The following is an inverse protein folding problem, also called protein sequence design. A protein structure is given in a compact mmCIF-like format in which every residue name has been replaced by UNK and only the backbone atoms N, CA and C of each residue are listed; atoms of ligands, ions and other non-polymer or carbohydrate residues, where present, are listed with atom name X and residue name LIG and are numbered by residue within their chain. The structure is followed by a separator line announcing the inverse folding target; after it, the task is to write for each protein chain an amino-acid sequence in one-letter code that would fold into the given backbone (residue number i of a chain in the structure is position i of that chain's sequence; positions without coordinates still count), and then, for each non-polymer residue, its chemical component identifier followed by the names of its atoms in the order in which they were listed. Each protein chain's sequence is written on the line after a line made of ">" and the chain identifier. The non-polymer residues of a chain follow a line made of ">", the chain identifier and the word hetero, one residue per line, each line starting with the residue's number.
data_IF_336213129924
#
_entry.id   IF_336213129924
#
_cell.length_a   1.000
_cell.length_b   1.000
_cell.length_c   1.000
_cell.angle_alpha   90.00
_cell.angle_beta   90.00
_cell.angle_gamma   90.00
#
_symmetry.space_group_name_H-M   'P 1'
#
loop_
_entity.id
_entity.type
_entity.pdbx_description
1 polymer ?
#
# COMPACT_ATOMS: atom_id res chain seq x y z
N UNK A 1 6.74 -10.78 -13.42
CA UNK A 1 7.09 -10.98 -11.84
C UNK A 1 6.22 -12.05 -11.34
N UNK A 2 6.54 -12.96 -11.07
CA UNK A 2 5.59 -14.51 -10.46
C UNK A 2 5.01 -14.09 -9.21
N UNK A 3 4.30 -14.92 -8.41
CA UNK A 3 4.38 -14.51 -6.81
C UNK A 3 4.82 -14.82 -5.90
N UNK A 4 6.43 -15.52 -6.21
CA UNK A 4 7.13 -15.72 -5.26
C UNK A 4 7.97 -14.03 -5.41
N UNK A 5 8.41 -14.08 -6.51
CA UNK A 5 9.14 -12.78 -6.96
C UNK A 5 8.31 -11.16 -6.41
N UNK A 6 6.72 -11.53 -6.37
CA UNK A 6 6.20 -9.89 -5.80
C UNK A 6 6.26 -9.96 -4.48
N UNK A 7 5.96 -11.09 -3.57
CA UNK A 7 6.35 -11.27 -2.62
C UNK A 7 7.67 -10.46 -1.73
N UNK A 8 8.51 -11.55 -2.54
CA UNK A 8 10.08 -10.75 -2.38
C UNK A 8 9.84 -9.61 -2.47
N UNK A 9 9.54 -8.79 -3.53
CA UNK A 9 9.59 -7.37 -4.04
C UNK A 9 8.84 -6.83 -2.81
N UNK A 10 7.69 -6.41 -2.46
CA UNK A 10 7.27 -6.26 -1.59
C UNK A 10 7.65 -6.30 0.03
N UNK A 11 8.25 -7.43 0.10
CA UNK A 11 8.93 -7.82 1.50
C UNK A 11 10.14 -6.70 1.86
N UNK A 12 10.54 -6.37 1.16
CA UNK A 12 12.00 -5.08 0.46
C UNK A 12 11.14 -4.07 0.57
N UNK A 13 10.32 -3.62 -0.18
CA UNK A 13 9.63 -2.66 -0.76
C UNK A 13 9.35 -1.76 0.78
N UNK A 14 9.40 -2.52 2.16
CA UNK A 14 8.43 -1.98 3.02
C UNK A 14 9.32 -2.35 4.55
N UNK A 15 11.18 -2.96 4.14
CA UNK A 15 11.75 -3.23 4.85
C UNK A 15 12.10 -2.06 5.61
N UNK A 16 12.75 -2.06 6.69
CA UNK A 16 13.68 -0.94 7.97
C UNK A 16 12.61 -0.16 8.17
N UNK A 17 11.21 -0.32 8.60
CA UNK A 17 10.29 0.20 8.89
C UNK A 17 9.66 1.35 8.23
N UNK A 18 10.10 1.37 6.95
CA UNK A 18 9.35 2.03 5.77
C UNK A 18 8.06 1.13 6.05
N UNK A 19 6.94 1.89 6.14
CA UNK A 19 5.56 1.88 6.14
C UNK A 19 4.72 2.12 4.67
N UNK A 20 5.44 3.23 4.18
CA UNK A 20 4.94 4.22 2.84
C UNK A 20 5.49 4.39 1.93
N UNK A 21 4.95 4.14 0.74
CA UNK A 21 6.31 3.99 -0.70
C UNK A 21 4.94 3.61 -1.57
N UNK A 22 5.75 4.68 -2.88
CA UNK A 22 4.73 4.44 -4.23
C UNK A 22 5.95 3.37 -5.10
N UNK A 23 4.65 2.57 -5.55
CA UNK A 23 5.07 0.90 -6.16
C UNK A 23 4.52 0.99 -7.83
N UNK A 24 5.16 0.61 -8.45
CA UNK A 24 4.89 0.45 -9.79
C UNK A 24 4.37 -0.60 -9.49
N UNK A 25 2.87 -1.47 -9.85
CA UNK A 25 2.17 -2.55 -9.95
C UNK A 25 1.16 -2.52 -10.80
N UNK A 26 1.38 -4.33 -11.56
CA UNK A 26 0.03 -4.57 -11.79
C UNK A 26 -1.26 -5.15 -10.75
N UNK A 27 -2.95 -5.04 -12.04
CA UNK A 27 -3.47 -5.62 -11.14
C UNK A 27 -3.59 -6.62 -10.23
N UNK A 28 -2.91 -7.66 -10.76
CA UNK A 28 -2.73 -8.97 -9.90
C UNK A 28 -1.56 -8.79 -8.63
N UNK A 29 -0.90 -8.17 -8.88
CA UNK A 29 0.17 -7.44 -8.04
C UNK A 29 -0.21 -6.35 -6.85
N UNK A 30 -1.16 -6.00 -7.19
CA UNK A 30 -1.80 -4.88 -6.13
C UNK A 30 -3.22 -6.28 -5.54
N UNK A 31 -3.58 -7.20 -6.30
CA UNK A 31 -4.46 -8.24 -5.58
C UNK A 31 -3.38 -8.82 -4.19
N UNK A 32 -2.14 -9.17 -4.95
CA UNK A 32 -1.75 -10.15 -3.90
C UNK A 32 -1.09 -9.41 -2.71
N UNK A 33 -0.81 -7.76 -3.43
CA UNK A 33 -0.37 -6.88 -1.89
C UNK A 33 -1.05 -7.10 -0.95
N UNK A 34 -2.72 -6.85 -1.63
CA UNK A 34 -3.87 -7.01 -0.74
C UNK A 34 -3.96 -7.89 0.28
N UNK A 35 -3.68 -8.83 -0.53
CA UNK A 35 -3.82 -10.32 0.78
C UNK A 35 -2.73 -10.16 1.53
N UNK A 36 -1.44 -9.86 1.11
CA UNK A 36 -0.68 -9.75 2.17
C UNK A 36 -0.48 -8.52 3.09
N UNK A 37 -1.49 -7.27 2.43
CA UNK A 37 -1.41 -6.45 4.02
C UNK A 37 -2.60 -6.22 3.54
N UNK A 38 -4.00 -7.20 4.12
CA UNK A 38 -5.22 -6.91 4.67
C UNK A 38 -5.79 -5.24 4.68
N UNK A 39 -4.97 -4.72 5.99
CA UNK A 39 -5.06 -3.40 5.91
C UNK A 39 -4.12 -2.38 5.67
N UNK A 40 -3.53 -2.47 4.62
CA UNK A 40 -3.10 -1.18 3.62
C UNK A 40 -4.06 -0.23 3.32
N UNK A 41 -3.63 1.01 2.76
CA UNK A 41 -4.19 1.53 1.98
C UNK A 41 -3.35 1.49 0.49
N UNK A 42 -4.11 1.23 -0.56
CA UNK A 42 -3.88 1.03 -1.26
C UNK A 42 -4.58 1.94 -2.35
N UNK A 43 -3.97 3.61 -3.24
CA UNK A 43 -4.41 4.55 -4.01
C UNK A 43 -3.52 4.38 -5.64
N UNK A 44 -4.68 4.31 -6.53
CA UNK A 44 -3.67 4.09 -7.49
C UNK A 44 -3.30 5.78 -8.30
N UNK A 45 -2.51 6.10 -8.20
CA UNK A 45 -2.09 7.84 -8.95
C UNK A 45 -1.91 7.90 -9.90
N UNK A 46 -1.43 7.01 -10.98
CA UNK A 46 -1.94 7.18 -12.59
C UNK A 46 -2.43 5.98 -13.52
N UNK A 47 -2.98 6.78 -14.17
CA UNK A 47 -4.03 6.32 -15.74
C UNK A 47 -3.64 4.97 -16.43
N UNK A 48 -2.43 4.32 -15.83
CA UNK A 48 -1.29 3.36 -16.84
C UNK A 48 -2.76 1.84 -16.74
N UNK A 49 -2.52 1.39 -18.40
CA UNK A 49 -3.46 0.02 -18.33
C UNK A 49 -2.95 -1.35 -17.82
N UNK A 50 -1.46 -1.36 -18.12
CA UNK A 50 -1.02 -2.82 -17.83
C UNK A 50 -0.23 -2.51 -16.29
N UNK A 51 0.65 -1.71 -15.85
CA UNK A 51 1.43 -1.35 -14.43
C UNK A 51 1.15 0.23 -14.05
N UNK A 52 0.34 0.10 -13.07
CA UNK A 52 0.14 1.91 -12.43
C UNK A 52 1.02 2.24 -11.47
N UNK A 53 1.78 3.20 -10.61
CA UNK A 53 1.83 3.88 -9.51
C UNK A 53 0.78 3.66 -8.88
N UNK A 54 1.11 3.29 -7.59
CA UNK A 54 0.07 2.97 -6.44
C UNK A 54 0.98 3.54 -5.52
N UNK A 55 0.03 4.74 -4.59
CA UNK A 55 0.57 5.21 -3.14
C UNK A 55 -0.19 3.89 -2.32
N UNK A 56 1.19 3.07 -1.35
CA UNK A 56 0.68 2.14 -0.48
C UNK A 56 1.24 2.88 1.07
N UNK A 57 0.66 2.53 1.78
CA UNK A 57 0.48 2.74 3.12
C UNK A 57 0.32 1.51 4.07
N UNK A 58 1.17 1.18 4.35
CA UNK A 58 1.08 -0.14 5.50
C UNK A 58 0.79 0.48 6.78
N UNK A 59 -0.63 -0.04 7.51
CA UNK A 59 -1.05 0.42 8.35
C UNK A 59 0.24 0.00 9.77
N UNK A 60 0.67 0.67 10.41
CA UNK A 60 1.43 0.22 11.56
C UNK A 60 0.85 -0.93 12.73
N UNK A 61 1.54 -1.79 12.97
CA UNK A 61 0.47 -2.55 14.13
C UNK A 61 -0.02 -1.59 15.13
N UNK A 62 -1.24 -0.90 15.51
CA UNK A 62 -1.75 -0.46 16.42
C UNK A 62 -1.62 -1.10 17.65
N UNK A 63 -0.96 -0.92 18.19
CA UNK A 63 -1.15 -0.04 19.85
C UNK A 63 -1.50 0.91 20.51
N UNK A 64 -2.09 1.55 19.37
CA UNK A 64 -2.61 2.76 19.64
C UNK A 64 -4.17 2.95 19.10
N UNK A 65 -4.83 3.95 19.99
CA UNK A 65 -6.36 3.76 19.62
C UNK A 65 -6.22 5.10 18.50
N UNK A 66 -6.77 5.11 17.07
CA UNK A 66 -6.99 6.00 16.28
C UNK A 66 -7.87 6.88 16.94
N UNK A 67 -7.38 8.37 16.99
CA UNK A 67 -8.01 9.59 17.56
C UNK A 67 -8.71 9.87 16.10
N UNK A 68 -9.72 9.67 16.15
CA UNK A 68 -10.44 10.13 15.18
C UNK A 68 -10.29 11.74 14.38
N UNK A 69 -9.80 11.53 13.01
CA UNK A 69 -9.85 13.05 12.43
C UNK A 69 -11.06 13.78 12.28
N UNK A 70 -11.01 14.89 13.20
CA UNK A 70 -11.88 15.66 12.73
C UNK A 70 -12.03 16.26 11.08
N UNK A 71 -12.97 16.71 10.11
CA UNK A 71 -13.46 17.20 9.27
C UNK A 71 -12.57 18.67 9.75
N UNK A 72 -11.54 19.33 8.89
CA UNK A 72 -11.76 20.87 9.21
C UNK A 72 -12.94 21.54 8.58
N UNK A 73 -13.98 21.79 8.96
CA UNK A 73 -14.41 22.86 8.36
C UNK A 73 -13.68 24.11 7.90
N UNK A 74 -13.89 24.55 6.69
CA UNK A 74 -13.47 25.56 6.11
C UNK A 74 -14.81 26.46 6.37
N UNK A 75 -14.47 27.21 7.31
CA UNK A 75 -15.13 28.57 7.51
C UNK A 75 -15.24 30.16 6.46
#
# INVERSE_FOLDING_TARGET
>A
MNRQETKQFLSESFYEGVYHRELRLSAKEVELLRQLYPSASVRKVSNHTVKAWYDVCLNRPEKVPRTKRVPTEKV
#
